data_IF_733937957341
#
_entry.id   IF_733937957341
#
_cell.length_a   1.000
_cell.length_b   1.000
_cell.length_c   1.000
_cell.angle_alpha   90.00
_cell.angle_beta   90.00
_cell.angle_gamma   90.00
#
_symmetry.space_group_name_H-M   'P 1'
#
loop_
_entity.id
_entity.type
_entity.pdbx_description
1 polymer ?
#
# COMPACT_ATOMS: atom_id res chain seq x y z
N UNK A 1 -45.63 49.77 4.25
CA UNK A 1 -45.68 50.43 6.10
C UNK A 1 -44.62 49.88 7.01
N UNK A 2 -43.90 50.81 7.81
CA UNK A 2 -43.47 51.17 8.66
C UNK A 2 -42.05 50.35 9.06
N UNK A 3 -40.55 50.42 8.71
CA UNK A 3 -39.82 50.78 9.96
C UNK A 3 -39.19 49.81 10.77
N UNK A 4 -37.64 50.19 11.03
CA UNK A 4 -36.66 50.57 11.10
C UNK A 4 -35.40 50.32 11.73
N UNK A 5 -34.31 50.93 11.06
CA UNK A 5 -32.81 51.82 11.82
C UNK A 5 -32.24 50.35 12.64
N UNK A 6 -31.14 50.36 12.56
CA UNK A 6 -29.87 51.22 12.17
C UNK A 6 -28.93 51.26 13.69
N UNK A 7 -27.22 51.68 13.15
CA UNK A 7 -26.19 51.97 14.04
C UNK A 7 -25.56 50.63 14.74
N UNK A 8 -24.24 50.54 14.67
CA UNK A 8 -22.85 51.44 14.10
C UNK A 8 -22.35 52.13 15.52
N UNK A 9 -21.26 52.14 15.44
CA UNK A 9 -20.01 52.62 16.26
C UNK A 9 -19.55 52.56 17.63
N UNK A 10 -18.32 52.42 18.45
CA UNK A 10 -17.38 52.31 18.04
C UNK A 10 -16.12 53.02 19.39
N UNK A 11 -15.31 52.01 19.09
CA UNK A 11 -13.49 52.78 19.73
C UNK A 11 -13.65 52.47 21.27
N UNK A 12 -12.15 52.45 21.35
CA UNK A 12 -10.77 53.33 22.07
C UNK A 12 -10.88 53.68 23.33
N UNK A 13 -10.24 52.81 24.53
CA UNK A 13 -8.70 52.82 24.92
C UNK A 13 -9.01 53.91 26.23
N UNK A 14 -7.79 54.60 27.22
CA UNK A 14 -7.00 53.56 28.07
C UNK A 14 -6.98 53.70 29.62
N UNK A 15 -5.90 52.99 30.40
CA UNK A 15 -4.75 53.31 30.71
C UNK A 15 -5.01 53.66 32.46
N UNK A 16 -4.64 53.34 33.79
CA UNK A 16 -3.54 54.33 34.57
C UNK A 16 -3.74 53.53 36.01
N UNK A 17 -2.90 53.15 36.31
CA UNK A 17 -1.58 53.59 37.61
C UNK A 17 -2.14 52.63 39.15
N UNK A 18 -1.22 52.36 40.15
CA UNK A 18 -0.16 52.58 40.56
C UNK A 18 0.86 51.81 41.13
N UNK A 19 2.18 51.66 41.27
CA UNK A 19 3.23 52.10 42.56
C UNK A 19 3.20 50.64 42.82
N UNK A 20 4.83 50.07 43.64
CA UNK A 20 6.11 50.43 43.44
C UNK A 20 7.09 49.44 44.39
N UNK A 21 8.34 49.07 43.88
CA UNK A 21 9.29 49.08 45.13
C UNK A 21 10.73 48.79 44.25
N UNK A 22 11.29 49.91 44.71
CA UNK A 22 13.03 49.84 44.40
C UNK A 22 13.97 49.39 45.56
N UNK A 23 14.75 48.80 45.51
CA UNK A 23 16.00 48.82 46.25
C UNK A 23 16.77 48.25 45.61
N UNK A 24 17.66 49.13 45.34
CA UNK A 24 19.48 48.89 44.61
C UNK A 24 20.01 48.21 45.58
N UNK A 25 21.02 47.47 45.95
CA UNK A 25 22.91 47.70 46.13
C UNK A 25 23.63 47.07 45.62
N UNK A 26 25.24 47.69 45.67
CA UNK A 26 26.18 47.46 44.87
C UNK A 26 27.04 46.63 45.31
N UNK A 27 28.33 46.30 44.29
CA UNK A 27 29.12 45.67 44.45
C UNK A 27 29.90 44.95 45.88
N UNK A 28 30.81 44.05 45.38
CA UNK A 28 32.15 43.86 45.09
C UNK A 28 33.05 42.72 44.51
N UNK A 29 34.02 42.78 43.65
CA UNK A 29 34.42 41.68 43.60
C UNK A 29 35.18 41.22 44.48
N UNK A 30 36.19 39.49 45.06
CA UNK A 30 37.04 39.76 45.40
C UNK A 30 37.27 37.60 44.74
N UNK A 31 38.45 38.12 44.00
CA UNK A 31 39.48 36.34 43.50
C UNK A 31 39.76 35.73 44.96
N UNK A 32 39.35 34.56 45.19
CA UNK A 32 40.67 33.41 45.91
C UNK A 32 40.33 32.85 45.11
N UNK A 33 41.37 31.63 44.69
CA UNK A 33 42.09 29.89 44.53
C UNK A 33 41.12 28.99 44.80
N UNK A 34 41.27 28.04 43.55
CA UNK A 34 40.73 26.62 43.81
C UNK A 34 41.40 25.83 44.61
N UNK A 35 40.66 24.52 44.56
CA UNK A 35 41.68 23.50 44.75
C UNK A 35 40.37 22.16 43.13
N UNK A 36 40.48 21.85 42.70
CA UNK A 36 40.27 21.23 41.65
C UNK A 36 40.00 19.70 42.07
N UNK A 37 38.89 19.17 41.82
CA UNK A 37 38.44 18.03 41.78
C UNK A 37 37.23 17.68 40.86
N UNK A 38 37.79 16.69 39.56
CA UNK A 38 36.61 16.36 38.13
C UNK A 38 35.45 16.15 38.26
N UNK A 39 34.91 17.47 37.45
CA UNK A 39 33.67 17.80 37.38
C UNK A 39 32.75 17.04 36.53
N UNK A 40 33.85 15.92 35.79
CA UNK A 40 33.32 14.98 34.19
C UNK A 40 33.20 14.10 34.49
N UNK A 41 32.79 13.00 35.87
CA UNK A 41 32.26 11.82 35.60
C UNK A 41 30.51 11.51 36.61
N UNK A 42 30.34 13.08 36.86
CA UNK A 42 28.83 12.52 36.99
C UNK A 42 27.76 12.94 36.59
N UNK A 43 28.44 13.63 34.77
CA UNK A 43 27.24 13.91 33.74
C UNK A 43 27.14 12.55 32.87
N UNK A 44 27.31 11.80 32.64
CA UNK A 44 27.55 10.77 31.69
C UNK A 44 26.91 9.75 32.69
N UNK A 45 26.51 9.27 33.93
CA UNK A 45 25.61 8.43 34.51
C UNK A 45 24.38 8.67 34.75
N UNK A 46 23.77 9.84 34.44
CA UNK A 46 22.14 10.44 34.35
C UNK A 46 21.30 10.49 33.20
N UNK A 47 22.00 9.98 31.78
CA UNK A 47 21.37 10.08 30.49
C UNK A 47 20.75 8.91 30.27
N UNK A 48 21.06 7.45 31.44
CA UNK A 48 20.51 6.19 30.65
C UNK A 48 19.02 5.81 31.64
N UNK A 49 18.08 6.79 32.01
CA UNK A 49 17.32 6.30 32.52
C UNK A 49 15.75 7.19 32.66
N UNK A 50 16.00 8.22 31.81
CA UNK A 50 15.09 9.31 31.23
C UNK A 50 13.84 8.39 30.72
N UNK A 51 12.57 7.90 31.74
CA UNK A 51 11.26 7.92 30.82
C UNK A 51 11.25 8.72 30.40
N UNK A 52 10.48 8.36 28.58
CA UNK A 52 10.13 9.48 27.27
C UNK A 52 9.36 10.53 28.46
N UNK A 53 9.88 11.85 28.77
CA UNK A 53 9.09 12.85 28.26
C UNK A 53 7.65 12.25 27.61
N UNK A 54 6.44 12.77 27.93
CA UNK A 54 5.33 13.05 27.87
C UNK A 54 5.00 13.52 25.99
N UNK A 55 5.73 14.04 25.21
CA UNK A 55 5.97 14.85 24.20
C UNK A 55 6.68 13.43 23.35
N UNK A 56 7.93 12.99 24.38
CA UNK A 56 8.69 12.41 23.15
C UNK A 56 8.09 10.71 23.31
N UNK A 57 7.36 10.39 24.06
CA UNK A 57 6.21 9.15 23.61
C UNK A 57 5.04 9.38 22.79
N UNK A 58 4.70 10.53 22.49
CA UNK A 58 3.54 11.02 21.82
C UNK A 58 3.98 11.03 20.67
N UNK A 59 5.26 11.67 20.53
CA UNK A 59 5.72 11.67 18.72
C UNK A 59 6.88 10.18 18.43
N UNK A 60 6.71 9.40 19.27
CA UNK A 60 7.12 8.12 19.16
C UNK A 60 5.66 7.19 18.35
N UNK A 61 4.34 7.42 19.36
CA UNK A 61 3.12 6.89 18.84
C UNK A 61 2.76 7.38 17.67
N UNK A 62 2.98 8.61 17.15
CA UNK A 62 2.39 9.08 16.03
C UNK A 62 3.28 8.80 14.76
N UNK A 63 4.85 8.77 15.53
CA UNK A 63 5.31 8.16 14.10
C UNK A 63 5.27 6.40 13.80
N UNK A 64 4.96 5.18 14.61
CA UNK A 64 4.02 4.18 15.00
C UNK A 64 2.96 4.52 14.24
N UNK A 65 2.10 5.52 14.21
CA UNK A 65 1.02 5.28 13.49
C UNK A 65 1.32 5.18 11.91
N UNK A 66 1.66 6.15 11.58
CA UNK A 66 2.19 6.49 10.14
C UNK A 66 2.65 5.31 9.82
N UNK A 67 3.86 4.33 10.56
CA UNK A 67 4.42 3.41 10.09
C UNK A 67 3.67 2.21 9.59
N UNK A 68 2.66 2.15 10.88
CA UNK A 68 1.43 1.35 10.53
C UNK A 68 0.41 0.86 9.62
N UNK A 69 0.35 2.46 9.21
CA UNK A 69 -0.53 2.64 8.18
C UNK A 69 0.04 2.21 6.99
N UNK A 70 1.59 2.77 6.61
CA UNK A 70 2.50 2.43 5.62
C UNK A 70 2.78 1.06 5.77
N UNK A 71 2.68 -0.12 6.53
CA UNK A 71 2.58 -1.16 6.87
C UNK A 71 1.62 -1.98 6.45
N UNK A 72 0.69 -1.49 6.01
CA UNK A 72 -0.42 -1.95 5.91
C UNK A 72 -1.09 -2.95 7.16
N UNK A 73 -0.65 -2.79 8.38
CA UNK A 73 -1.16 -3.41 9.64
C UNK A 73 -2.76 -3.19 9.68
N UNK A 74 -3.48 -2.27 9.74
CA UNK A 74 -4.70 -1.98 9.63
C UNK A 74 -5.74 -2.80 8.92
N UNK A 75 -5.05 -3.00 7.33
CA UNK A 75 -5.81 -3.41 6.46
C UNK A 75 -5.53 -4.81 6.70
N UNK A 76 -4.62 -5.61 7.22
CA UNK A 76 -4.72 -6.98 7.47
C UNK A 76 -5.10 -7.10 8.90
N UNK A 77 -5.07 -6.47 9.66
CA UNK A 77 -5.20 -7.02 11.25
C UNK A 77 -6.52 -6.36 11.55
N UNK A 78 -7.64 -5.90 11.05
CA UNK A 78 -9.24 -5.26 11.03
C UNK A 78 -9.97 -5.82 10.00
N UNK A 79 -10.68 -6.47 10.74
CA UNK A 79 -12.28 -6.94 10.01
C UNK A 79 -12.83 -5.50 9.99
N UNK A 80 -13.27 -5.12 8.46
CA UNK A 80 -14.40 -4.01 8.05
C UNK A 80 -15.51 -3.88 9.06
N UNK A 81 -15.67 -2.92 9.77
CA UNK A 81 -16.74 -2.65 10.62
C UNK A 81 -16.81 -3.57 11.94
N UNK A 82 -15.34 -3.79 12.28
CA UNK A 82 -14.86 -4.38 13.49
C UNK A 82 -13.86 -3.39 14.44
N UNK A 83 -13.68 -3.49 15.70
CA UNK A 83 -12.48 -2.96 16.60
C UNK A 83 -11.13 -3.19 15.70
N UNK A 84 -10.78 -1.80 15.50
CA UNK A 84 -9.03 -1.67 15.08
C UNK A 84 -8.08 -3.02 15.69
N UNK A 85 -7.36 -3.50 14.70
CA UNK A 85 -6.26 -4.43 15.43
C UNK A 85 -6.67 -5.56 16.19
N UNK A 86 -8.36 -6.25 16.05
CA UNK A 86 -9.06 -7.12 16.58
C UNK A 86 -8.56 -8.08 16.36
N UNK A 87 -8.19 -8.50 14.48
CA UNK A 87 -7.81 -9.75 14.24
C UNK A 87 -8.98 -10.65 12.88
N UNK A 88 -8.77 -11.75 13.01
CA UNK A 88 -9.78 -12.54 12.31
C UNK A 88 -10.26 -12.61 10.79
N UNK A 89 -9.17 -11.29 10.18
CA UNK A 89 -9.84 -11.17 8.41
C UNK A 89 -9.33 -12.57 7.77
N UNK A 90 -10.19 -13.45 6.87
CA UNK A 90 -9.52 -14.24 6.48
C UNK A 90 -9.13 -14.33 4.86
N UNK A 91 -7.55 -14.76 5.17
CA UNK A 91 -7.26 -14.64 3.98
C UNK A 91 -6.83 -15.79 3.01
N UNK A 92 -7.58 -16.23 1.78
CA UNK A 92 -7.42 -17.34 1.01
C UNK A 92 -6.36 -17.50 0.31
N UNK A 93 -5.46 -18.86 0.59
CA UNK A 93 -4.23 -18.86 -0.36
C UNK A 93 -4.96 -20.18 -1.07
N UNK A 94 -4.26 -20.50 -2.43
CA UNK A 94 -4.38 -21.73 -2.87
C UNK A 94 -3.42 -22.67 -1.63
N UNK A 95 -3.22 -22.70 -0.30
CA UNK A 95 -2.77 -23.63 0.26
C UNK A 95 -4.02 -23.92 1.45
N UNK A 96 -5.25 -22.86 1.23
CA UNK A 96 -5.85 -22.86 2.18
C UNK A 96 -6.51 -21.71 2.85
N UNK A 97 -6.92 -21.23 4.05
CA UNK A 97 -7.13 -19.75 4.38
C UNK A 97 -6.62 -20.04 5.61
N UNK A 98 -5.91 -18.71 5.53
CA UNK A 98 -5.04 -17.97 7.03
C UNK A 98 -6.00 -17.23 7.52
N UNK A 99 -5.79 -17.11 8.71
CA UNK A 99 -6.56 -15.80 9.78
C UNK A 99 -5.37 -14.78 10.88
N UNK A 100 -5.91 -13.73 10.27
CA UNK A 100 -4.92 -12.42 10.67
C UNK A 100 -5.09 -12.74 12.71
N UNK A 101 -4.07 -12.48 12.70
CA UNK A 101 -3.97 -12.29 14.18
C UNK A 101 -4.44 -11.14 15.01
N UNK A 102 -4.96 -11.06 16.16
CA UNK A 102 -5.56 -9.97 17.01
C UNK A 102 -3.49 -9.44 17.34
N UNK A 103 -3.74 -8.25 17.22
CA UNK A 103 -2.52 -7.53 17.29
C UNK A 103 -2.99 -6.06 18.48
N UNK A 104 -4.27 -6.30 18.67
CA UNK A 104 -3.93 -5.01 20.02
C UNK A 104 -3.44 -4.82 21.03
N UNK A 105 -3.60 -4.19 22.08
CA UNK A 105 -2.84 -4.23 23.28
C UNK A 105 -3.54 -4.98 24.57
N UNK A 106 -4.15 -6.15 24.00
CA UNK A 106 -4.56 -7.16 25.16
C UNK A 106 -4.17 -7.71 25.51
N UNK A 107 -3.63 -8.34 26.30
CA UNK A 107 -2.70 -8.84 27.18
C UNK A 107 -2.48 -10.52 26.73
N UNK A 108 -4.06 -11.24 26.56
CA UNK A 108 -4.79 -12.47 26.71
C UNK A 108 -4.49 -12.90 24.96
N UNK A 109 -5.33 -12.03 24.01
CA UNK A 109 -5.73 -12.37 22.89
C UNK A 109 -5.05 -11.42 21.61
N UNK A 110 -4.38 -10.52 22.51
CA UNK A 110 -3.32 -9.57 21.43
C UNK A 110 -1.79 -9.81 21.78
N UNK A 111 -1.05 -8.73 21.81
CA UNK A 111 0.49 -8.71 21.78
C UNK A 111 0.67 -7.59 22.99
N UNK A 112 -0.25 -7.31 23.95
CA UNK A 112 -0.01 -6.92 25.30
C UNK A 112 0.90 -7.37 26.12
N UNK A 113 1.03 -8.65 25.58
CA UNK A 113 1.76 -9.35 26.55
C UNK A 113 3.70 -9.16 25.96
N UNK A 114 3.37 -9.37 25.18
CA UNK A 114 5.05 -9.21 24.03
C UNK A 114 5.62 -7.96 25.07
N UNK A 115 6.55 -7.92 24.48
CA UNK A 115 7.95 -6.65 24.37
C UNK A 115 8.26 -6.55 23.46
N UNK A 116 8.75 -5.68 23.27
CA UNK A 116 9.40 -4.77 22.39
C UNK A 116 10.89 -5.72 21.35
N UNK A 117 11.56 -6.26 22.24
CA UNK A 117 12.54 -7.00 20.87
C UNK A 117 11.57 -8.54 20.73
N UNK A 118 10.84 -8.83 21.33
CA UNK A 118 10.05 -10.17 20.61
C UNK A 118 8.89 -9.80 19.74
N UNK A 119 8.53 -8.41 19.72
CA UNK A 119 7.74 -7.88 18.11
C UNK A 119 9.03 -7.35 17.11
N UNK A 120 10.11 -6.56 17.39
CA UNK A 120 11.27 -6.74 16.53
C UNK A 120 11.41 -8.12 15.97
N UNK A 121 11.75 -9.35 16.73
CA UNK A 121 12.12 -10.29 15.95
C UNK A 121 11.60 -11.12 15.51
N UNK A 122 9.47 -10.94 15.34
CA UNK A 122 8.65 -11.32 15.48
C UNK A 122 8.42 -10.12 13.46
N UNK A 123 8.70 -9.02 13.03
CA UNK A 123 8.90 -8.20 12.15
C UNK A 123 10.07 -8.94 11.59
N UNK A 124 11.26 -9.18 11.70
CA UNK A 124 12.41 -9.70 11.50
C UNK A 124 12.71 -10.71 10.85
N UNK A 125 12.27 -11.57 11.87
CA UNK A 125 12.86 -13.26 11.80
C UNK A 125 11.26 -13.78 11.32
N UNK A 126 10.59 -13.52 11.45
CA UNK A 126 8.85 -13.81 11.35
C UNK A 126 8.78 -15.15 12.19
N UNK A 127 9.41 -14.89 13.49
CA UNK A 127 9.22 -15.33 14.52
C UNK A 127 8.04 -15.68 15.72
N UNK A 128 7.09 -15.94 16.12
CA UNK A 128 6.12 -15.69 17.30
C UNK A 128 7.33 -15.50 18.78
N UNK A 129 6.56 -14.87 19.42
CA UNK A 129 6.80 -14.88 20.81
C UNK A 129 7.32 -16.36 20.96
N UNK A 130 6.50 -17.54 21.52
CA UNK A 130 6.73 -18.62 21.70
C UNK A 130 7.53 -19.11 20.38
N UNK A 131 8.55 -18.38 19.86
CA UNK A 131 9.55 -19.37 18.47
C UNK A 131 8.98 -19.71 17.15
N UNK A 132 7.59 -20.10 17.36
CA UNK A 132 6.70 -20.25 15.97
C UNK A 132 7.33 -19.87 15.38
N UNK A 133 7.69 -20.42 13.85
CA UNK A 133 7.82 -19.95 12.87
C UNK A 133 6.13 -19.30 12.19
N UNK A 134 6.11 -17.74 11.61
CA UNK A 134 5.31 -17.47 10.85
C UNK A 134 4.86 -17.85 9.70
N UNK A 135 3.66 -17.82 8.66
CA UNK A 135 3.76 -18.24 7.66
C UNK A 135 3.97 -16.79 6.93
N UNK A 136 4.51 -16.80 5.62
CA UNK A 136 4.97 -15.73 4.91
C UNK A 136 3.74 -14.53 4.04
N UNK A 137 2.84 -15.38 4.51
CA UNK A 137 1.51 -14.22 4.20
C UNK A 137 1.72 -13.22 5.38
N UNK A 138 2.13 -13.56 6.43
CA UNK A 138 2.79 -12.13 7.26
C UNK A 138 4.38 -11.80 6.44
N UNK A 139 4.50 -10.68 6.34
CA UNK A 139 5.36 -9.95 5.05
C UNK A 139 6.69 -9.80 5.59
N UNK A 140 7.28 -10.72 6.68
CA UNK A 140 8.63 -10.57 7.40
C UNK A 140 9.94 -10.59 6.48
N UNK A 141 9.51 -11.30 5.63
CA UNK A 141 10.81 -11.42 4.34
C UNK A 141 11.09 -9.37 3.86
N UNK A 142 10.03 -8.92 3.99
CA UNK A 142 9.66 -7.54 3.08
C UNK A 142 10.05 -6.08 4.95
N UNK A 143 9.42 -7.18 5.39
CA UNK A 143 9.68 -6.63 7.21
C UNK A 143 11.14 -6.09 7.83
N UNK A 144 11.79 -7.22 7.63
CA UNK A 144 13.11 -7.47 8.15
C UNK A 144 13.93 -6.04 7.61
N UNK A 145 13.17 -5.08 6.83
CA UNK A 145 14.03 -4.01 6.33
C UNK A 145 13.87 -3.06 7.13
N UNK A 146 12.63 -3.19 8.19
CA UNK A 146 12.09 -1.88 8.98
C UNK A 146 13.52 -2.20 9.95
N UNK A 147 14.11 -0.70 10.17
CA UNK A 147 14.78 0.15 11.10
C UNK A 147 14.57 -0.62 12.70
N UNK A 148 15.07 -0.99 13.50
CA UNK A 148 14.96 -1.20 15.27
C UNK A 148 14.10 0.14 15.57
N UNK A 149 14.43 1.60 15.32
CA UNK A 149 13.64 2.64 16.09
C UNK A 149 12.33 2.39 15.46
N UNK A 150 12.32 1.96 14.40
CA UNK A 150 10.38 2.48 13.23
C UNK A 150 9.69 0.88 13.61
N UNK A 151 10.24 -0.21 14.39
CA UNK A 151 9.61 -1.36 15.04
C UNK A 151 9.02 -1.19 16.14
N UNK A 152 10.06 -0.56 17.33
CA UNK A 152 9.99 0.31 18.61
C UNK A 152 8.32 1.20 18.60
N UNK A 153 8.63 2.29 17.65
CA UNK A 153 7.58 2.82 16.98
C UNK A 153 6.06 2.40 16.99
N UNK A 154 6.59 1.25 16.00
CA UNK A 154 5.07 0.34 15.20
C UNK A 154 4.47 0.15 16.95
N UNK A 155 5.27 -0.72 17.48
CA UNK A 155 4.72 -1.28 18.68
C UNK A 155 4.43 -0.69 20.02
N UNK A 156 5.07 0.68 20.15
CA UNK A 156 4.55 1.79 20.46
C UNK A 156 3.24 2.19 20.31
N UNK A 157 2.66 2.35 19.31
CA UNK A 157 1.51 3.10 18.50
C UNK A 157 0.47 1.38 18.61
N UNK A 158 0.72 0.37 18.71
CA UNK A 158 0.09 -1.03 19.12
C UNK A 158 -0.29 -0.81 20.30
N UNK A 159 0.18 -0.73 21.24
CA UNK A 159 0.71 -0.62 22.55
C UNK A 159 -0.69 0.19 22.98
N UNK A 160 -0.41 1.72 22.27
CA UNK A 160 -1.32 2.65 23.06
C UNK A 160 -3.17 2.24 22.18
N UNK A 161 -3.31 1.51 21.67
CA UNK A 161 -4.53 1.46 20.63
C UNK A 161 -5.67 0.67 22.19
N UNK A 162 -7.03 0.79 21.77
CA UNK A 162 -7.61 0.08 22.75
C UNK A 162 -7.58 -1.77 22.60
N UNK A 163 -7.72 -2.10 23.95
CA UNK A 163 -7.46 -3.63 24.09
C UNK A 163 -8.98 -4.51 23.34
N UNK A 164 -8.73 -5.38 22.65
CA UNK A 164 -9.98 -6.42 21.77
C UNK A 164 -9.72 -7.78 22.49
N UNK A 165 -10.44 -7.85 23.40
CA UNK A 165 -10.50 -9.42 24.06
C UNK A 165 -11.38 -10.24 22.61
N UNK A 166 -10.67 -11.26 21.78
CA UNK A 166 -10.25 -11.72 21.11
C UNK A 166 -10.01 -13.06 20.48
N UNK A 167 -10.05 -14.01 21.18
CA UNK A 167 -9.77 -15.32 20.57
C UNK A 167 -8.78 -15.04 19.33
N UNK A 168 -7.35 -15.78 18.77
CA UNK A 168 -7.18 -15.77 17.67
C UNK A 168 -7.62 -16.94 17.05
N UNK A 169 -8.17 -17.44 15.68
CA UNK A 169 -8.31 -18.50 14.82
C UNK A 169 -7.25 -19.08 14.69
N UNK A 170 -7.61 -20.43 14.65
CA UNK A 170 -6.58 -21.35 14.04
C UNK A 170 -7.08 -21.03 12.22
N UNK A 171 -5.74 -21.48 11.76
CA UNK A 171 -5.67 -21.64 9.96
C UNK A 171 -6.30 -22.71 9.82
N UNK A 172 -6.89 -22.74 8.78
CA UNK A 172 -7.47 -24.21 7.84
C UNK A 172 -7.19 -24.18 6.56
N UNK A 173 -5.41 -24.50 6.67
CA UNK A 173 -4.18 -24.88 6.10
C UNK A 173 -4.66 -26.64 5.78
N UNK A 174 -4.16 -26.72 3.97
CA UNK A 174 -4.57 -28.25 3.82
C UNK A 174 -3.10 -28.79 4.47
N UNK A 175 -3.21 -29.97 4.29
CA UNK A 175 -1.73 -31.04 3.84
C UNK A 175 -1.42 -30.92 2.47
N UNK A 176 -0.27 -30.68 2.08
CA UNK A 176 1.35 -30.59 3.58
C UNK A 176 1.29 -29.40 4.00
N UNK A 177 0.48 -28.10 4.03
CA UNK A 177 0.92 -26.62 4.62
C UNK A 177 0.21 -26.55 5.46
N UNK A 178 -0.28 -27.39 6.06
CA UNK A 178 -0.54 -26.97 7.47
C UNK A 178 0.58 -27.65 8.81
N UNK A 179 1.43 -28.11 8.33
CA UNK A 179 3.29 -28.53 8.29
C UNK A 179 4.22 -27.05 8.80
N UNK A 180 4.00 -26.94 9.97
CA UNK A 180 5.08 -25.59 10.24
C UNK A 180 6.19 -25.70 9.74
N UNK A 181 7.11 -27.58 10.17
CA UNK A 181 8.02 -27.42 9.95
C UNK A 181 8.86 -27.19 8.18
N UNK A 182 7.95 -27.28 7.42
CA UNK A 182 7.87 -26.86 5.77
C UNK A 182 8.34 -25.76 5.70
N UNK A 183 8.30 -24.75 6.62
CA UNK A 183 8.83 -23.58 6.44
C UNK A 183 10.21 -23.06 6.80
N UNK A 184 10.92 -23.92 7.24
CA UNK A 184 12.16 -24.33 7.56
C UNK A 184 12.83 -24.23 6.44
N UNK A 185 12.75 -24.84 4.95
CA UNK A 185 13.15 -24.82 4.10
C UNK A 185 12.67 -23.74 2.75
N UNK A 186 11.22 -23.48 3.24
CA UNK A 186 10.89 -22.27 2.52
C UNK A 186 11.60 -21.35 2.58
N UNK A 187 12.10 -20.65 4.11
CA UNK A 187 13.02 -19.64 4.41
C UNK A 187 14.23 -19.83 4.15
N UNK A 188 14.70 -21.09 3.77
CA UNK A 188 16.17 -21.16 3.16
C UNK A 188 16.55 -20.46 1.90
N UNK A 189 15.49 -21.03 1.20
CA UNK A 189 15.02 -20.58 -0.42
C UNK A 189 14.51 -18.90 -0.53
N UNK A 190 13.66 -18.80 0.35
CA UNK A 190 12.72 -17.01 0.30
C UNK A 190 13.21 -15.98 0.93
N UNK A 191 13.80 -16.93 2.38
CA UNK A 191 14.30 -15.51 3.48
C UNK A 191 15.81 -14.90 3.36
N UNK A 192 15.86 -13.92 3.53
CA UNK A 192 17.05 -13.17 3.76
C UNK A 192 17.19 -11.69 4.62
N UNK A 193 17.45 -12.16 6.14
CA UNK A 193 17.43 -11.23 6.94
C UNK A 193 18.33 -10.41 7.05
N UNK A 194 17.96 -8.86 7.54
CA UNK A 194 18.85 -7.60 7.04
C UNK A 194 18.10 -6.70 7.30
N UNK A 195 18.00 -5.53 8.08
CA UNK A 195 17.82 -4.12 8.12
C UNK A 195 17.86 -3.61 6.63
N UNK A 196 17.19 -2.41 6.03
CA UNK A 196 17.46 -1.69 4.87
C UNK A 196 19.19 -0.85 5.37
N UNK A 197 19.96 -0.94 4.39
CA UNK A 197 21.57 -0.36 4.60
C UNK A 197 21.32 0.27 3.61
N UNK A 198 21.00 1.91 3.70
CA UNK A 198 21.30 3.44 2.63
C UNK A 198 22.50 2.61 1.55
N UNK A 199 22.24 3.09 0.17
CA UNK A 199 23.14 3.07 -1.28
C UNK A 199 23.69 3.98 -0.94
N UNK A 200 25.19 4.34 -0.69
CA UNK A 200 25.85 5.82 -0.69
C UNK A 200 26.03 6.58 -1.80
N UNK A 201 25.47 5.75 -3.05
CA UNK A 201 25.59 6.31 -4.12
C UNK A 201 24.28 6.72 -4.79
N UNK A 202 23.21 6.62 -4.14
CA UNK A 202 21.84 7.16 -4.08
C UNK A 202 21.93 8.15 -3.34
N UNK A 203 20.61 9.26 -3.70
CA UNK A 203 20.27 10.10 -3.47
C UNK A 203 19.50 9.86 -2.11
N UNK A 204 18.95 10.84 -0.96
CA UNK A 204 18.43 10.43 0.24
C UNK A 204 17.02 10.01 0.09
N UNK A 205 16.26 10.65 -0.93
CA UNK A 205 15.30 10.75 -1.33
C UNK A 205 15.17 8.93 -2.17
N UNK A 206 15.95 8.67 -2.84
CA UNK A 206 15.94 7.48 -3.43
C UNK A 206 16.17 6.14 -2.39
N UNK A 207 17.28 6.80 -1.14
CA UNK A 207 17.07 5.12 -0.74
C UNK A 207 15.80 5.26 0.58
N UNK A 208 14.99 6.60 1.00
CA UNK A 208 14.10 6.34 1.34
C UNK A 208 12.75 5.58 1.32
N UNK A 209 12.65 5.74 -0.73
CA UNK A 209 11.67 5.16 -1.46
C UNK A 209 12.26 3.95 -1.40
N UNK A 210 13.32 3.39 -1.51
CA UNK A 210 13.83 2.08 -1.62
C UNK A 210 13.50 1.45 0.30
N UNK A 211 13.53 2.27 1.61
CA UNK A 211 13.38 1.45 2.10
C UNK A 211 11.49 1.15 2.18
N UNK A 212 10.86 2.11 1.99
CA UNK A 212 9.42 1.70 2.27
C UNK A 212 8.80 1.04 0.40
N UNK A 213 9.19 0.59 -0.11
CA UNK A 213 8.87 -0.39 -1.13
C UNK A 213 9.65 -1.85 -0.74
N UNK A 214 10.85 -1.83 -0.14
CA UNK A 214 11.24 -2.77 -0.08
C UNK A 214 10.91 -3.91 1.54
N UNK A 215 10.95 -2.60 2.26
CA UNK A 215 10.30 -2.71 4.04
C UNK A 215 8.62 -2.79 3.85
N UNK A 216 8.00 -1.57 4.39
CA UNK A 216 6.94 -1.72 4.98
C UNK A 216 5.78 -1.46 3.75
N UNK A 217 5.77 -1.17 2.76
CA UNK A 217 5.10 -1.03 1.41
C UNK A 217 4.72 -2.72 0.65
N UNK A 218 5.82 -3.47 0.95
CA UNK A 218 6.20 -5.07 1.08
C UNK A 218 5.99 -5.05 -0.97
N UNK A 219 5.97 -4.19 -1.78
CA UNK A 219 5.91 -3.89 -2.90
C UNK A 219 5.71 -5.72 -3.91
N UNK A 220 6.83 -6.04 -3.77
CA UNK A 220 7.71 -7.35 -4.45
C UNK A 220 6.66 -8.09 -4.01
N UNK A 221 5.77 -8.28 -3.09
CA UNK A 221 4.60 -9.33 -2.37
C UNK A 221 3.89 -9.66 -3.63
N UNK A 222 3.31 -8.20 -4.03
CA UNK A 222 2.05 -8.43 -5.26
C UNK A 222 2.84 -8.73 -6.54
N UNK A 223 3.57 -7.29 -7.16
CA UNK A 223 4.12 -7.12 -8.15
C UNK A 223 5.16 -7.65 -8.52
N UNK A 224 5.32 -9.28 -8.15
CA UNK A 224 6.59 -9.94 -8.19
C UNK A 224 5.88 -11.77 -8.68
N UNK A 225 5.64 -12.44 -9.51
CA UNK A 225 5.97 -13.97 -9.97
C UNK A 225 5.79 -14.55 -8.66
N UNK A 226 4.84 -14.74 -8.34
CA UNK A 226 4.90 -15.73 -7.02
C UNK A 226 4.68 -17.32 -7.70
N UNK A 227 5.85 -18.26 -7.47
CA UNK A 227 6.18 -19.57 -7.80
C UNK A 227 5.28 -20.56 -7.27
N UNK A 228 5.44 -21.67 -7.71
CA UNK A 228 4.68 -23.10 -7.02
C UNK A 228 4.92 -23.49 -6.16
N UNK A 229 5.93 -23.04 -5.01
CA UNK A 229 5.67 -22.96 -3.87
C UNK A 229 5.47 -21.84 -2.81
N UNK A 230 4.97 -20.88 -3.61
CA UNK A 230 4.15 -19.31 -2.71
C UNK A 230 5.90 -18.69 -2.57
N UNK A 231 6.75 -18.14 -3.17
CA UNK A 231 7.28 -17.71 -3.02
C UNK A 231 7.47 -16.51 -4.20
N UNK A 232 7.99 -15.73 -3.58
CA UNK A 232 8.62 -14.49 -5.09
C UNK A 232 9.71 -15.08 -5.78
N UNK A 233 9.92 -15.07 -6.65
CA UNK A 233 10.51 -15.47 -8.05
C UNK A 233 11.73 -14.17 -8.23
N UNK A 234 13.04 -14.60 -7.42
CA UNK A 234 13.83 -13.44 -7.27
C UNK A 234 14.63 -12.75 -9.21
N UNK A 235 14.28 -13.91 -9.80
CA UNK A 235 14.63 -13.63 -11.34
C UNK A 235 13.81 -12.66 -12.06
N UNK A 236 12.39 -12.63 -11.44
CA UNK A 236 11.05 -11.72 -11.95
C UNK A 236 10.29 -10.88 -11.17
N UNK A 237 11.85 -10.38 -10.29
CA UNK A 237 10.95 -8.79 -9.36
C UNK A 237 10.67 -7.73 -9.95
N UNK A 238 9.99 -7.09 -9.41
CA UNK A 238 8.90 -6.27 -9.79
C UNK A 238 8.53 -6.51 -11.36
N UNK A 239 8.24 -7.53 -11.71
CA UNK A 239 7.64 -7.87 -13.40
C UNK A 239 5.83 -8.08 -13.53
N UNK A 240 5.89 -8.02 -12.18
CA UNK A 240 4.01 -8.35 -12.05
C UNK A 240 4.05 -9.94 -12.10
N UNK A 241 2.55 -10.17 -11.69
CA UNK A 241 2.03 -11.70 -11.87
C UNK A 241 0.76 -11.43 -11.15
N UNK A 242 0.28 -12.74 -11.49
CA UNK A 242 -1.59 -12.76 -10.93
C UNK A 242 -1.26 -12.98 -9.32
N UNK A 243 -2.25 -12.53 -8.50
CA UNK A 243 -2.43 -12.16 -7.42
C UNK A 243 -3.04 -13.85 -6.84
N UNK A 244 -3.04 -14.92 -6.32
CA UNK A 244 -3.75 -16.21 -6.52
C UNK A 244 -4.98 -16.06 -5.75
N UNK A 245 -5.75 -16.46 -6.31
CA UNK A 245 -7.14 -16.82 -5.93
C UNK A 245 -8.22 -15.25 -5.39
N UNK A 246 -7.49 -13.96 -5.33
CA UNK A 246 -8.18 -12.88 -5.70
C UNK A 246 -8.38 -12.69 -7.18
N UNK A 247 -7.58 -13.74 -8.22
CA UNK A 247 -7.68 -13.18 -9.71
C UNK A 247 -7.78 -11.94 -9.95
N UNK A 248 -6.47 -10.88 -9.38
CA UNK A 248 -6.23 -9.80 -10.21
C UNK A 248 -4.59 -9.96 -10.68
N UNK A 249 -4.50 -8.80 -11.58
CA UNK A 249 -3.02 -9.00 -12.12
C UNK A 249 -2.36 -7.99 -11.88
N UNK A 250 -1.57 -8.01 -10.88
CA UNK A 250 -0.40 -7.27 -10.41
C UNK A 250 0.54 -6.79 -11.34
N UNK A 251 0.56 -5.27 -12.29
CA UNK A 251 1.35 -4.93 -13.47
C UNK A 251 2.89 -4.92 -13.20
N UNK A 252 3.31 -5.02 -13.63
CA UNK A 252 5.09 -4.85 -13.58
C UNK A 252 5.22 -3.35 -12.93
N UNK A 253 6.38 -3.31 -11.94
CA UNK A 253 6.33 -1.85 -11.88
C UNK A 253 8.07 -1.47 -12.20
N UNK A 254 8.75 -2.15 -13.12
CA UNK A 254 9.73 -1.87 -13.77
C UNK A 254 9.42 -0.60 -14.90
N UNK A 255 10.83 0.16 -15.10
CA UNK A 255 10.40 0.83 -16.15
C UNK A 255 10.55 0.94 -17.26
N UNK A 256 10.28 -0.30 -17.78
CA UNK A 256 10.01 -0.79 -19.17
C UNK A 256 8.55 -0.26 -19.78
N UNK A 257 8.10 -0.52 -21.23
CA UNK A 257 7.35 0.35 -21.50
C UNK A 257 5.75 -0.07 -22.00
N UNK A 258 5.80 -1.80 -21.86
CA UNK A 258 4.98 -2.80 -21.93
C UNK A 258 3.59 -2.55 -20.62
N UNK A 259 4.01 -2.96 -19.56
CA UNK A 259 3.36 -3.42 -18.66
C UNK A 259 3.62 -2.09 -17.46
N UNK A 260 5.16 -1.43 -17.59
CA UNK A 260 5.89 -0.77 -16.27
C UNK A 260 5.56 0.76 -16.60
N UNK A 261 5.98 1.22 -15.57
CA UNK A 261 6.33 2.55 -14.99
C UNK A 261 7.28 3.25 -16.19
N UNK A 262 7.68 2.71 -17.78
CA UNK A 262 8.56 3.81 -18.25
C UNK A 262 8.57 4.98 -18.37
N UNK A 263 7.08 5.29 -19.24
CA UNK A 263 6.80 6.22 -19.89
C UNK A 263 5.62 7.16 -18.85
N UNK A 264 5.68 6.97 -17.86
CA UNK A 264 5.13 7.40 -16.59
C UNK A 264 5.82 8.58 -16.02
N UNK A 265 5.13 9.92 -15.23
CA UNK A 265 5.45 10.86 -14.92
C UNK A 265 5.86 10.16 -13.54
N UNK A 266 6.48 11.13 -12.69
CA UNK A 266 6.59 10.78 -10.83
C UNK A 266 5.47 11.11 -10.15
N UNK A 267 5.09 12.29 -11.37
CA UNK A 267 3.18 13.35 -10.47
C UNK A 267 2.68 12.25 -10.54
N UNK A 268 2.36 11.11 -12.03
CA UNK A 268 1.04 10.32 -12.16
C UNK A 268 1.41 9.13 -11.34
N UNK A 269 2.52 8.73 -10.76
CA UNK A 269 2.82 7.66 -10.15
C UNK A 269 2.38 8.43 -8.73
N UNK A 270 2.67 9.51 -7.89
CA UNK A 270 2.04 9.72 -6.50
C UNK A 270 0.72 10.16 -6.86
N UNK A 271 0.01 10.76 -7.69
CA UNK A 271 -1.44 10.83 -7.71
C UNK A 271 -2.10 9.43 -7.74
N UNK A 272 -1.32 8.66 -8.49
CA UNK A 272 -2.22 7.02 -8.71
C UNK A 272 -1.75 6.41 -6.87
N UNK A 273 -0.92 6.82 -6.09
CA UNK A 273 -0.63 6.03 -5.08
C UNK A 273 -1.36 7.25 -3.95
N UNK A 274 -1.74 8.28 -4.36
CA UNK A 274 -1.95 8.78 -3.08
C UNK A 274 -3.65 9.03 -2.88
N UNK A 275 -3.81 9.30 -4.16
CA UNK A 275 -5.56 9.70 -4.44
C UNK A 275 -5.86 8.49 -4.90
N UNK A 276 -5.19 7.34 -5.47
CA UNK A 276 -5.77 6.13 -6.21
C UNK A 276 -6.03 6.47 -7.99
N UNK A 277 -5.68 7.61 -8.66
CA UNK A 277 -6.28 7.97 -9.24
C UNK A 277 -5.40 8.99 -10.29
N UNK A 278 -4.87 8.85 -11.66
CA UNK A 278 -3.44 9.33 -12.27
C UNK A 278 -4.84 9.90 -13.69
N UNK A 279 -4.09 11.00 -14.29
CA UNK A 279 -3.94 10.73 -15.78
C UNK A 279 -3.72 9.84 -16.41
N UNK A 280 -2.99 8.43 -15.88
CA UNK A 280 -2.71 7.15 -16.93
C UNK A 280 -3.87 6.02 -16.19
N UNK A 281 -4.27 6.10 -15.47
CA UNK A 281 -5.31 5.25 -14.80
C UNK A 281 -5.73 5.14 -13.15
N UNK A 282 -6.25 4.02 -13.19
CA UNK A 282 -6.75 4.69 -11.31
C UNK A 282 -6.58 3.03 -10.93
N UNK A 283 -6.72 2.88 -9.60
CA UNK A 283 -5.98 1.61 -8.90
C UNK A 283 -7.90 1.32 -8.72
N UNK A 284 -7.81 -0.51 -8.86
CA UNK A 284 -8.88 -1.03 -8.29
C UNK A 284 -8.29 -2.40 -7.42
N UNK A 285 -9.51 -3.30 -6.95
CA UNK A 285 -9.14 -4.36 -6.09
C UNK A 285 -8.35 -4.12 -5.13
N UNK A 286 -7.05 -4.79 -4.89
CA UNK A 286 -5.97 -5.20 -3.85
C UNK A 286 -5.42 -3.99 -3.92
N UNK A 287 -5.05 -3.32 -4.97
CA UNK A 287 -4.24 -1.69 -5.02
C UNK A 287 -5.30 -0.63 -4.53
N UNK A 288 -6.52 -0.73 -4.57
CA UNK A 288 -7.35 0.01 -3.64
C UNK A 288 -7.44 0.10 -2.45
N UNK A 289 -7.70 -1.16 -1.70
CA UNK A 289 -7.42 -1.37 -0.42
C UNK A 289 -6.03 -0.83 -0.14
N UNK A 290 -4.75 -0.86 -0.51
CA UNK A 290 -3.56 -0.46 -0.47
C UNK A 290 -3.57 1.11 -0.38
N UNK A 291 -4.41 1.81 -0.83
CA UNK A 291 -4.21 3.48 -1.63
C UNK A 291 -5.36 3.76 -0.20
N UNK A 292 -6.40 2.88 -0.16
CA UNK A 292 -7.14 3.28 1.01
C UNK A 292 -6.93 3.07 2.19
N UNK A 293 -6.24 1.91 2.86
CA UNK A 293 -5.69 2.08 4.45
C UNK A 293 -4.37 3.01 4.20
N UNK A 294 -3.45 2.57 3.60
CA UNK A 294 -1.91 2.83 3.81
C UNK A 294 -1.40 4.56 3.21
N UNK A 295 -1.80 4.51 1.57
CA UNK A 295 -0.44 5.15 0.97
C UNK A 295 -1.26 6.77 1.35
N UNK A 296 -2.58 6.97 1.15
CA UNK A 296 -3.49 7.97 1.04
C UNK A 296 -2.81 9.10 2.62
N UNK A 297 -2.56 8.18 3.71
CA UNK A 297 -2.27 8.78 4.60
C UNK A 297 -0.52 9.12 4.86
N UNK A 298 -0.22 8.64 3.45
CA UNK A 298 1.40 9.21 3.70
C UNK A 298 2.17 10.15 3.37
N UNK A 299 3.67 11.10 3.90
CA UNK A 299 3.49 12.22 3.24
C UNK A 299 3.88 12.09 2.07
N UNK A 300 3.49 13.22 1.19
CA UNK A 300 3.95 13.45 -0.58
C UNK A 300 5.05 12.92 -0.54
N UNK A 301 6.00 13.25 0.47
CA UNK A 301 7.74 13.51 0.06
C UNK A 301 7.90 11.70 0.49
N UNK A 302 7.35 11.36 0.87
CA UNK A 302 7.53 9.99 0.88
C UNK A 302 6.85 8.23 0.14
N UNK A 303 5.49 9.18 -0.48
CA UNK A 303 4.82 8.58 -1.94
C UNK A 303 5.66 9.24 -3.08
N UNK A 304 6.38 10.43 -2.90
CA UNK A 304 7.54 10.96 -3.89
C UNK A 304 8.80 9.91 -3.94
N UNK A 305 9.43 9.87 -2.75
CA UNK A 305 10.16 8.76 -2.56
C UNK A 305 10.02 7.79 -3.18
N UNK A 306 9.00 6.90 -3.32
CA UNK A 306 8.58 5.94 -3.05
C UNK A 306 8.27 6.15 -4.74
N UNK A 307 8.04 6.95 -5.54
CA UNK A 307 7.65 6.91 -7.21
C UNK A 307 8.99 7.17 -7.63
N UNK A 308 10.33 7.36 -6.89
CA UNK A 308 11.61 7.75 -7.33
C UNK A 308 12.45 6.54 -7.76
N UNK A 309 11.86 5.90 -6.40
CA UNK A 309 12.88 4.31 -6.30
C UNK A 309 12.00 3.53 -7.52
N UNK A 310 10.61 3.47 -7.62
CA UNK A 310 10.25 2.79 -8.67
C UNK A 310 10.41 2.84 -10.11
N UNK A 311 10.59 4.45 -10.44
CA UNK A 311 11.29 4.92 -11.53
C UNK A 311 12.58 4.71 -12.01
N UNK A 312 13.77 4.43 -11.11
CA UNK A 312 14.67 4.35 -11.41
C UNK A 312 15.03 2.69 -11.35
N UNK A 313 13.95 1.73 -11.43
CA UNK A 313 13.74 -0.07 -11.25
C UNK A 313 14.50 -0.40 -12.67
N UNK A 314 15.26 -0.92 -12.94
CA UNK A 314 15.76 -1.58 -14.42
C UNK A 314 14.38 -1.83 -15.42
N UNK A 315 14.49 -1.13 -16.37
CA UNK A 315 13.72 -1.53 -17.84
C UNK A 315 13.78 -3.27 -17.91
N UNK A 316 13.46 -4.29 -17.79
CA UNK A 316 13.12 -5.39 -18.58
C UNK A 316 12.79 -5.22 -19.63
N UNK A 317 13.59 -4.80 -20.95
CA UNK A 317 12.74 -4.58 -22.45
C UNK A 317 12.28 -6.19 -23.32
N UNK A 318 13.11 -7.65 -22.74
CA UNK A 318 12.84 -8.54 -23.09
C UNK A 318 12.32 -9.20 -23.43
N UNK A 319 11.19 -9.01 -22.95
CA UNK A 319 9.68 -9.48 -23.23
C UNK A 319 8.50 -9.31 -23.79
N UNK A 320 8.34 -7.93 -24.76
CA UNK A 320 7.24 -8.00 -25.23
C UNK A 320 7.25 -9.33 -26.36
N UNK A 321 6.69 -10.01 -26.17
CA UNK A 321 6.41 -11.48 -26.65
C UNK A 321 6.22 -10.68 -28.61
N UNK A 322 7.17 -10.60 -28.85
CA UNK A 322 7.21 -10.42 -30.34
C UNK A 322 6.52 -11.35 -31.11
N UNK A 323 6.62 -12.87 -30.42
CA UNK A 323 5.37 -14.37 -31.30
C UNK A 323 4.91 -13.41 -32.42
N UNK A 324 4.40 -13.85 -33.36
CA UNK A 324 3.07 -13.58 -34.20
C UNK A 324 1.95 -14.05 -33.30
N UNK A 325 1.11 -13.34 -33.04
CA UNK A 325 -0.18 -14.00 -32.12
C UNK A 325 -0.47 -14.86 -33.57
N UNK A 326 -1.21 -16.05 -33.23
CA UNK A 326 -1.64 -17.08 -33.63
C UNK A 326 -2.54 -16.88 -34.77
N UNK A 327 -2.30 -17.52 -35.86
CA UNK A 327 -3.72 -17.33 -36.67
C UNK A 327 -5.27 -17.32 -36.27
N UNK A 328 -5.51 -17.97 -35.08
CA UNK A 328 -6.69 -18.49 -34.28
C UNK A 328 -6.73 -17.23 -33.82
N UNK A 329 -5.69 -16.42 -32.94
CA UNK A 329 -5.85 -15.71 -32.59
C UNK A 329 -6.65 -13.97 -33.32
N UNK A 330 -5.65 -14.13 -34.17
CA UNK A 330 -6.53 -12.87 -35.10
C UNK A 330 -7.60 -13.27 -35.77
N UNK A 331 -8.15 -14.31 -36.03
CA UNK A 331 -9.36 -14.50 -36.62
C UNK A 331 -10.43 -14.46 -35.49
N UNK A 332 -10.31 -14.79 -34.37
CA UNK A 332 -11.23 -14.73 -33.24
C UNK A 332 -11.24 -12.93 -33.11
N UNK A 333 -10.30 -12.45 -33.05
CA UNK A 333 -10.20 -10.77 -33.13
C UNK A 333 -10.92 -10.25 -33.61
N UNK A 334 -11.13 -10.91 -35.24
CA UNK A 334 -11.61 -10.48 -36.77
C UNK A 334 -13.35 -10.55 -36.31
N UNK A 335 -13.81 -11.65 -35.65
CA UNK A 335 -14.81 -12.35 -35.71
C UNK A 335 -15.68 -11.40 -34.55
N UNK A 336 -14.96 -10.99 -33.32
CA UNK A 336 -15.59 -10.42 -32.33
C UNK A 336 -15.29 -8.36 -32.22
N UNK A 337 -14.56 -8.38 -33.11
CA UNK A 337 -14.53 -7.26 -32.75
C UNK A 337 -15.32 -6.35 -32.95
N UNK A 338 -16.25 -6.06 -34.80
CA UNK A 338 -17.70 -5.99 -35.06
C UNK A 338 -18.31 -5.31 -33.71
N UNK A 339 -18.66 -6.83 -33.00
CA UNK A 339 -19.88 -6.95 -31.76
C UNK A 339 -19.17 -5.64 -30.59
N UNK A 340 -17.61 -6.06 -30.46
CA UNK A 340 -17.20 -5.28 -29.21
C UNK A 340 -17.30 -3.71 -29.42
N UNK A 341 -16.95 -3.47 -31.12
CA UNK A 341 -17.36 -1.99 -30.89
C UNK A 341 -18.62 -1.73 -31.01
N UNK A 342 -19.80 -2.42 -31.90
CA UNK A 342 -21.21 -1.98 -31.02
C UNK A 342 -21.53 -2.06 -29.50
N UNK A 343 -20.83 -3.03 -28.95
CA UNK A 343 -21.29 -2.83 -27.59
C UNK A 343 -20.68 -1.49 -26.83
N UNK A 344 -18.85 -1.41 -27.04
CA UNK A 344 -18.30 -0.46 -26.97
C UNK A 344 -19.00 1.34 -26.94
N UNK A 345 -19.82 1.09 -28.12
CA UNK A 345 -19.91 2.54 -28.89
C UNK A 345 -21.68 3.23 -27.83
N UNK A 346 -22.15 1.48 -27.68
CA UNK A 346 -23.88 1.65 -26.92
C UNK A 346 -23.38 1.98 -25.09
N UNK A 347 -22.34 1.14 -25.24
CA UNK A 347 -22.59 0.93 -23.14
C UNK A 347 -21.57 1.72 -22.82
N UNK A 348 -20.07 2.12 -23.70
CA UNK A 348 -18.99 2.36 -22.53
C UNK A 348 -18.16 3.57 -23.08
N UNK A 349 -18.85 4.09 -24.37
CA UNK A 349 -18.15 5.36 -24.99
C UNK A 349 -18.87 6.68 -24.26
N UNK A 350 -19.53 6.86 -23.59
CA UNK A 350 -20.43 8.02 -22.99
C UNK A 350 -19.47 8.43 -21.44
N UNK A 351 -18.74 7.50 -21.25
CA UNK A 351 -17.51 7.41 -20.30
C UNK A 351 -16.29 7.67 -20.74
N UNK A 352 -15.98 6.55 -21.66
CA UNK A 352 -14.56 6.64 -22.13
C UNK A 352 -14.58 7.42 -23.36
N UNK A 353 -15.62 8.20 -23.97
CA UNK A 353 -15.51 8.72 -24.90
C UNK A 353 -15.50 7.54 -26.38
N UNK A 354 -15.57 8.26 -27.40
CA UNK A 354 -16.06 7.49 -28.84
C UNK A 354 -14.37 6.66 -28.98
N UNK A 355 -13.13 7.04 -28.67
CA UNK A 355 -11.87 6.84 -29.43
C UNK A 355 -11.15 5.83 -27.76
N UNK A 356 -12.05 5.83 -26.71
CA UNK A 356 -11.07 5.61 -25.18
C UNK A 356 -10.27 6.67 -24.91
N UNK A 357 -10.40 7.80 -24.89
CA UNK A 357 -9.47 8.93 -24.76
C UNK A 357 -9.74 8.97 -22.96
N UNK A 358 -11.13 8.32 -22.56
CA UNK A 358 -11.46 8.78 -21.29
C UNK A 358 -11.66 10.45 -21.19
N UNK A 359 -11.76 10.67 -19.69
CA UNK A 359 -12.60 11.84 -19.31
C UNK A 359 -11.54 11.90 -17.91
N UNK A 360 -10.26 12.52 -17.99
CA UNK A 360 -9.31 12.81 -16.78
C UNK A 360 -9.37 13.64 -15.96
N UNK A 361 -9.07 13.20 -14.75
CA UNK A 361 -8.56 11.90 -14.18
C UNK A 361 -9.90 11.00 -13.74
N UNK A 362 -10.96 11.05 -13.90
CA UNK A 362 -12.22 10.63 -13.58
C UNK A 362 -12.72 9.36 -14.41
N UNK A 363 -12.38 9.41 -15.83
CA UNK A 363 -12.46 8.12 -16.45
C UNK A 363 -11.50 7.66 -17.08
N UNK A 364 -10.58 6.83 -16.63
CA UNK A 364 -8.80 6.36 -17.28
C UNK A 364 -9.19 6.27 -18.70
N UNK A 365 -8.10 6.40 -19.36
CA UNK A 365 -7.78 6.51 -21.27
C UNK A 365 -8.13 5.00 -21.32
N UNK A 366 -8.36 4.32 -22.04
CA UNK A 366 -8.42 3.11 -22.76
C UNK A 366 -7.40 2.90 -23.83
N UNK A 367 -7.36 3.77 -24.61
CA UNK A 367 -6.31 4.02 -25.90
C UNK A 367 -4.86 4.11 -24.99
N UNK A 368 -4.20 3.69 -25.95
CA UNK A 368 -2.86 3.82 -25.17
C UNK A 368 -2.24 3.39 -23.88
N UNK A 369 -3.50 2.76 -22.93
CA UNK A 369 -3.14 2.54 -21.44
C UNK A 369 -3.07 1.11 -21.79
N UNK A 370 -1.05 1.05 -20.73
CA UNK A 370 -0.49 -0.05 -20.32
C UNK A 370 -1.54 -0.95 -19.56
N UNK A 371 -2.38 -0.80 -18.81
CA UNK A 371 -3.01 -1.86 -18.33
C UNK A 371 -4.14 -2.75 -19.21
N UNK A 372 -4.45 -2.05 -20.26
CA UNK A 372 -5.14 -2.64 -20.88
C UNK A 372 -4.39 -3.61 -21.51
N UNK A 373 -3.56 -3.27 -22.31
CA UNK A 373 -2.36 -4.21 -23.39
C UNK A 373 -1.71 -4.84 -22.93
N UNK A 374 -1.16 -5.61 -21.20
CA UNK A 374 -0.48 -6.69 -20.93
C UNK A 374 -1.36 -7.82 -21.30
N UNK A 375 -0.27 -8.54 -21.09
CA UNK A 375 -0.62 -10.18 -22.08
C UNK A 375 -1.70 -10.68 -21.02
N UNK A 376 -1.93 -10.55 -19.85
CA UNK A 376 -2.70 -10.95 -19.00
C UNK A 376 -3.99 -9.96 -19.11
N UNK A 377 -5.19 -10.28 -19.60
CA UNK A 377 -6.82 -9.61 -19.83
C UNK A 377 -7.34 -9.58 -18.45
N UNK A 378 -6.81 -10.41 -17.23
CA UNK A 378 -7.72 -10.45 -15.99
C UNK A 378 -8.29 -8.98 -15.76
N UNK A 379 -7.90 -8.20 -15.42
CA UNK A 379 -8.40 -6.74 -15.44
C UNK A 379 -9.38 -6.20 -16.13
N UNK A 380 -8.93 -6.01 -17.09
CA UNK A 380 -9.54 -5.40 -17.98
C UNK A 380 -11.40 -6.37 -17.70
N UNK A 381 -11.08 -7.95 -18.21
CA UNK A 381 -12.36 -8.43 -17.70
C UNK A 381 -12.88 -8.16 -16.50
N UNK A 382 -12.64 -8.63 -15.86
CA UNK A 382 -13.11 -8.52 -14.30
C UNK A 382 -13.64 -6.61 -14.21
N UNK A 383 -13.60 -5.62 -14.86
CA UNK A 383 -13.46 -4.30 -14.11
C UNK A 383 -14.90 -4.04 -15.22
N UNK A 384 -14.43 -4.89 -16.67
CA UNK A 384 -16.15 -4.79 -17.63
C UNK A 384 -17.10 -5.88 -16.51
N UNK A 385 -16.93 -6.87 -16.36
CA UNK A 385 -17.91 -7.90 -15.57
C UNK A 385 -18.35 -6.68 -14.08
N UNK A 386 -17.28 -6.64 -12.99
CA UNK A 386 -17.74 -6.12 -12.07
C UNK A 386 -17.84 -4.68 -11.16
N UNK A 387 -17.58 -4.07 -12.75
CA UNK A 387 -17.26 -2.27 -12.77
C UNK A 387 -16.82 -2.15 -10.96
N UNK A 388 -16.67 -0.95 -10.42
CA UNK A 388 -16.06 -0.11 -9.61
C UNK A 388 -16.06 0.80 -8.93
N UNK A 389 -15.29 1.28 -7.46
CA UNK A 389 -14.92 2.59 -7.65
C UNK A 389 -13.22 2.29 -7.36
N UNK A 390 -12.61 3.40 -7.69
CA UNK A 390 -11.46 3.80 -7.02
C UNK A 390 -11.55 4.20 -5.66
N UNK A 391 -10.56 3.94 -4.85
CA UNK A 391 -10.94 3.82 -3.12
C UNK A 391 -11.11 5.86 -3.56
N UNK A 392 -12.18 5.31 -2.24
CA UNK A 392 -12.56 7.28 -1.88
C UNK A 392 -11.31 7.77 -0.98
N UNK A 393 -10.45 8.64 -1.34
CA UNK A 393 -9.16 9.76 -0.65
C UNK A 393 -9.34 10.78 -0.12
N UNK A 394 -8.68 11.54 0.67
CA UNK A 394 -8.24 12.57 1.07
C UNK A 394 -8.29 13.43 0.34
N UNK A 395 -7.66 12.98 -1.35
CA UNK A 395 -7.48 13.52 -2.01
C UNK A 395 -8.17 13.80 -3.59
N UNK A 396 -9.26 12.20 -3.22
CA UNK A 396 -10.30 12.02 -4.57
C UNK A 396 -11.99 11.17 -3.41
N UNK A 397 -12.26 12.02 -2.63
CA UNK A 397 -13.09 12.24 -1.92
C UNK A 397 -14.57 11.36 -2.21
N UNK A 398 -15.12 11.96 -3.32
CA UNK A 398 -16.09 11.22 -4.28
C UNK A 398 -15.28 10.68 -5.57
N UNK A 399 -15.38 9.62 -5.56
CA UNK A 399 -14.52 8.57 -6.89
C UNK A 399 -15.83 8.25 -7.59
N UNK A 400 -15.69 8.47 -8.90
CA UNK A 400 -16.54 7.75 -10.41
C UNK A 400 -16.45 6.76 -10.50
N UNK A 401 -17.48 5.91 -10.40
CA UNK A 401 -17.78 4.47 -10.77
C UNK A 401 -17.95 4.21 -11.69
N UNK A 402 -17.10 2.61 -12.37
CA UNK A 402 -17.72 1.96 -13.50
C UNK A 402 -18.71 1.14 -12.86
N UNK A 403 -19.81 1.15 -13.88
CA UNK A 403 -21.08 -0.02 -13.96
C UNK A 403 -20.28 -1.41 -14.01
N UNK A 404 -21.41 -2.31 -13.36
CA UNK A 404 -21.30 -3.81 -13.26
C UNK A 404 -21.85 -3.94 -14.50
N UNK A 405 -21.09 -5.06 -15.74
CA UNK A 405 -21.82 -5.41 -17.06
C UNK A 405 -21.82 -7.02 -16.95
N UNK A 406 -21.89 -7.67 -15.74
CA UNK A 406 -22.15 -9.14 -15.79
C UNK A 406 -23.30 -9.47 -15.53
N UNK A 407 -24.44 -8.59 -15.30
CA UNK A 407 -25.77 -9.46 -15.53
C UNK A 407 -26.42 -8.92 -16.61
N UNK A 408 -25.97 -8.05 -17.33
CA UNK A 408 -25.97 -7.40 -18.45
C UNK A 408 -25.80 -7.71 -19.54
N UNK A 409 -24.03 -8.54 -19.91
CA UNK A 409 -23.57 -8.94 -20.91
C UNK A 409 -23.40 -10.57 -20.96
N UNK A 410 -23.35 -10.90 -21.82
CA UNK A 410 -23.06 -12.92 -22.17
C UNK A 410 -21.45 -12.74 -21.80
N UNK A 411 -21.20 -14.24 -21.87
CA UNK A 411 -19.55 -13.99 -21.73
C UNK A 411 -19.27 -14.03 -23.38
N UNK A 412 -19.61 -14.14 -24.10
CA UNK A 412 -19.32 -13.25 -25.24
C UNK A 412 -19.11 -12.04 -25.81
N UNK A 413 -20.23 -11.52 -25.27
CA UNK A 413 -20.27 -9.93 -25.45
C UNK A 413 -19.17 -9.41 -24.92
N UNK A 414 -19.12 -9.67 -23.55
CA UNK A 414 -18.12 -8.86 -22.64
C UNK A 414 -16.43 -9.52 -23.05
N UNK A 415 -16.87 -10.87 -23.84
CA UNK A 415 -14.90 -11.37 -24.62
C UNK A 415 -14.84 -10.12 -25.92
N UNK A 416 -16.10 -9.93 -26.21
CA UNK A 416 -15.73 -9.50 -27.79
C UNK A 416 -15.71 -7.60 -27.12
N UNK A 417 -15.97 -6.82 -26.44
CA UNK A 417 -15.94 -5.58 -25.89
C UNK A 417 -14.61 -5.54 -25.52
N UNK A 418 -14.15 -6.56 -24.75
CA UNK A 418 -13.04 -6.74 -23.66
C UNK A 418 -12.14 -6.68 -25.12
N UNK A 419 -12.24 -7.04 -26.00
CA UNK A 419 -11.13 -8.06 -27.51
C UNK A 419 -11.14 -6.57 -28.28
N UNK A 420 -12.39 -5.53 -28.40
CA UNK A 420 -11.87 -4.27 -29.20
C UNK A 420 -11.38 -3.26 -28.36
N UNK A 421 -11.73 -3.20 -26.96
CA UNK A 421 -11.15 -2.28 -26.14
C UNK A 421 -9.44 -2.58 -26.03
N UNK A 422 -8.66 -3.45 -26.28
CA UNK A 422 -7.33 -4.24 -26.27
C UNK A 422 -6.80 -4.26 -27.48
N UNK A 423 -7.52 -3.80 -28.69
CA UNK A 423 -7.35 -4.27 -29.92
C UNK A 423 -7.07 -2.67 -30.58
N UNK A 424 -8.09 -1.79 -30.43
CA UNK A 424 -8.72 -0.56 -30.83
C UNK A 424 -7.54 0.75 -30.62
N UNK A 425 -7.76 1.97 -31.13
CA UNK A 425 -6.81 3.24 -31.17
C UNK A 425 -5.59 3.20 -30.94
N UNK A 426 -4.95 1.72 -31.78
CA UNK A 426 -3.09 1.97 -31.64
C UNK A 426 -2.87 0.88 -30.46
N UNK A 427 -3.88 0.28 -29.35
CA UNK A 427 -3.69 -0.45 -28.75
C UNK A 427 -3.52 -2.27 -29.27
N UNK A 428 -2.37 -2.75 -28.98
CA UNK A 428 -1.89 -4.41 -29.40
C UNK A 428 -1.91 -5.40 -28.64
N UNK A 429 -2.91 -5.54 -27.47
CA UNK A 429 -3.22 -6.05 -26.61
C UNK A 429 -3.56 -7.66 -27.39
N UNK A 430 -3.60 -9.10 -26.82
CA UNK A 430 -4.78 -9.79 -27.10
C UNK A 430 -5.72 -9.72 -27.09
N UNK A 431 -6.82 -10.39 -28.01
CA UNK A 431 -8.17 -10.69 -27.89
C UNK A 431 -8.33 -11.52 -26.48
N UNK A 432 -9.61 -11.54 -26.16
CA UNK A 432 -9.88 -12.23 -25.31
C UNK A 432 -10.93 -13.31 -25.24
N UNK A 433 -10.86 -15.11 -24.65
CA UNK A 433 -11.65 -15.52 -25.39
C UNK A 433 -12.74 -15.65 -24.51
N UNK A 434 -13.75 -15.82 -24.57
CA UNK A 434 -15.35 -16.37 -23.95
C UNK A 434 -14.77 -17.66 -22.54
N UNK A 435 -14.11 -18.63 -23.00
CA UNK A 435 -13.23 -19.31 -21.62
C UNK A 435 -12.95 -18.54 -20.61
N UNK A 436 -12.05 -17.54 -20.73
CA UNK A 436 -11.44 -16.28 -19.87
C UNK A 436 -12.60 -15.44 -19.28
N UNK A 437 -13.49 -15.41 -19.76
CA UNK A 437 -14.78 -14.76 -19.30
C UNK A 437 -14.98 -14.83 -18.32
N UNK A 438 -15.86 -16.72 -18.93
CA UNK A 438 -16.44 -17.47 -18.14
C UNK A 438 -15.75 -17.74 -16.53
N UNK A 439 -14.35 -18.01 -16.73
CA UNK A 439 -13.60 -18.11 -15.62
C UNK A 439 -13.84 -17.10 -14.58
N UNK A 440 -13.57 -16.24 -15.28
CA UNK A 440 -13.28 -14.83 -13.99
C UNK A 440 -15.17 -14.37 -13.89
N UNK A 441 -16.24 -14.77 -14.30
CA UNK A 441 -17.50 -14.75 -13.86
C UNK A 441 -17.90 -15.20 -12.40
N UNK A 442 -17.58 -16.72 -13.10
CA UNK A 442 -17.77 -17.35 -11.15
C UNK A 442 -16.27 -16.71 -10.04
N UNK A 443 -15.36 -16.17 -10.13
CA UNK A 443 -14.51 -15.19 -9.53
C UNK A 443 -14.97 -14.86 -8.53
N UNK A 444 -14.61 -14.98 -7.10
CA UNK A 444 -15.23 -13.96 -6.08
C UNK A 444 -14.90 -12.53 -6.26
N UNK A 445 -16.31 -11.97 -5.46
CA UNK A 445 -15.68 -10.43 -5.42
C UNK A 445 -15.15 -10.38 -4.12
N UNK A 446 -14.35 -10.09 -3.61
CA UNK A 446 -13.62 -9.62 -2.26
C UNK A 446 -13.95 -8.21 -1.70
#
# INVERSE_FOLDING_TARGET
MRKLRSLIASCFTPLAVCAMYFAIALNAHAQTAAPTANATDAASAAAANAKPTTATGAMQIARGEYLARAGDCIACHTVPSQQMFGGGRPMETPFGTLYTPNISSDKTDGIGAWTADEFFRMLHEGKSRDGTLLYPAMPFASYTKVSRADSDAIYAYLMSTQPVHRPNRAHTLRFPYNQRSLLIGWRALFFRAGEYTPDPKQSVEWNRGAYLVEGLGHCTMCHTEINALGGNSASKEFQGGLIPLQNWYAPSLTSNKEAGLGDWSIADIVDLLHAGVSNRGAVYGPMAEVVYDSFQYLSEDDVRAVAVYLKSLPGHSNEVDKSPKSQFVNEEANRLAPLGKKIYEAQCAVCHAAEGQGKLPHFPPLANNQSIQMNSAVNPIRMVLNGGYAPGTNKNPMPYGMPPFAQSLSDEEVAAVVTYIRTAWGNHGAPVSVKEVNALRSAPLF
#
